data_IF_183028749042
#
_entry.id   IF_183028749042
#
_cell.length_a   1.000
_cell.length_b   1.000
_cell.length_c   1.000
_cell.angle_alpha   90.00
_cell.angle_beta   90.00
_cell.angle_gamma   90.00
#
_symmetry.space_group_name_H-M   'P 1'
#
loop_
_entity.id
_entity.type
_entity.pdbx_description
1 polymer ?
#
# COMPACT_ATOMS: atom_id res chain seq x y z
N UNK A 1 0.33 1.25 11.94
CA UNK A 1 0.66 1.66 10.11
C UNK A 1 1.39 0.78 9.49
N UNK A 2 3.01 1.45 9.44
CA UNK A 2 3.99 0.30 9.29
C UNK A 2 3.74 -0.80 9.23
N UNK A 3 2.96 -1.80 9.88
CA UNK A 3 2.89 -3.15 9.29
C UNK A 3 1.99 -3.19 8.07
N UNK A 4 1.08 -2.33 7.79
CA UNK A 4 0.40 -2.04 6.27
C UNK A 4 1.29 -1.92 5.35
N UNK A 5 2.36 -1.36 5.44
CA UNK A 5 3.30 -0.56 4.41
C UNK A 5 4.20 -1.81 4.09
N UNK A 6 4.90 -2.35 5.45
CA UNK A 6 5.64 -3.70 5.06
C UNK A 6 5.09 -4.56 4.38
N UNK A 7 3.77 -5.47 5.29
CA UNK A 7 3.10 -6.07 4.16
C UNK A 7 2.95 -6.13 2.47
N UNK A 8 2.58 -4.39 2.30
CA UNK A 8 2.16 -3.97 1.11
C UNK A 8 3.56 -4.20 0.11
N UNK A 9 4.59 -3.71 0.82
CA UNK A 9 5.43 -3.28 -0.48
C UNK A 9 6.79 -4.11 -0.31
N UNK A 10 6.36 -4.89 0.93
CA UNK A 10 7.93 -5.69 1.51
C UNK A 10 9.06 -4.94 2.06
N UNK A 11 9.10 -3.68 2.58
CA UNK A 11 10.06 -2.71 3.03
C UNK A 11 10.12 -3.69 4.57
N UNK A 12 11.40 -3.36 4.89
CA UNK A 12 11.34 -3.58 6.41
C UNK A 12 11.57 -2.36 7.42
N UNK A 13 11.77 -2.38 8.36
CA UNK A 13 11.99 -0.81 9.34
C UNK A 13 12.82 -0.14 8.97
N UNK A 14 14.26 -0.60 8.55
CA UNK A 14 15.40 -0.08 7.60
C UNK A 14 15.24 0.37 6.45
N UNK A 15 14.53 -0.45 5.51
CA UNK A 15 14.51 0.53 4.07
C UNK A 15 13.21 1.24 4.06
N UNK A 16 12.26 1.60 4.93
CA UNK A 16 11.20 2.33 5.29
C UNK A 16 11.80 3.46 5.63
N UNK A 17 12.81 3.37 6.92
CA UNK A 17 13.30 4.63 7.36
C UNK A 17 14.80 5.52 6.08
N UNK A 18 15.01 4.29 5.59
CA UNK A 18 15.94 4.72 4.64
C UNK A 18 15.33 5.66 3.42
N UNK A 19 14.42 5.25 3.19
CA UNK A 19 13.38 5.92 2.11
C UNK A 19 12.79 7.69 2.91
N UNK A 20 12.30 7.11 3.97
CA UNK A 20 12.01 8.61 4.51
C UNK A 20 13.07 9.64 4.77
N UNK A 21 13.73 9.43 5.52
CA UNK A 21 15.50 10.19 5.17
C UNK A 21 15.66 10.56 3.69
N UNK A 22 15.45 9.77 2.85
CA UNK A 22 16.28 10.36 1.41
C UNK A 22 14.87 11.55 1.18
N UNK A 23 13.96 11.27 1.50
CA UNK A 23 12.43 11.64 1.12
C UNK A 23 12.46 11.41 -0.53
N UNK A 24 12.22 10.30 -1.21
CA UNK A 24 12.09 9.97 -2.02
C UNK A 24 10.64 10.14 -2.43
N UNK A 25 10.52 10.29 -4.55
CA UNK A 25 9.00 10.56 -4.78
C UNK A 25 8.28 9.51 -4.52
N UNK A 26 6.76 9.08 -4.57
CA UNK A 26 6.07 8.50 -4.49
C UNK A 26 6.31 7.05 -5.62
N UNK A 27 6.71 7.65 -6.78
CA UNK A 27 7.29 6.86 -8.17
C UNK A 27 8.23 5.74 -7.49
N UNK A 28 9.24 6.41 -7.15
CA UNK A 28 10.75 5.96 -6.47
C UNK A 28 10.63 4.83 -5.49
N UNK A 29 9.76 5.37 -4.69
CA UNK A 29 8.99 4.52 -3.36
C UNK A 29 8.57 3.08 -4.00
N UNK A 30 7.84 3.45 -4.90
CA UNK A 30 7.27 2.12 -5.53
C UNK A 30 8.13 1.55 -6.30
N UNK A 31 9.19 1.73 -7.02
CA UNK A 31 9.78 1.47 -8.12
C UNK A 31 10.71 0.86 -7.01
N UNK A 32 11.40 1.55 -6.34
CA UNK A 32 12.14 0.52 -5.01
C UNK A 32 11.53 -0.51 -4.27
N UNK A 33 10.89 -0.67 -3.81
CA UNK A 33 9.80 -1.20 -3.18
C UNK A 33 10.35 -3.13 -3.28
N UNK A 34 10.93 -3.56 -2.43
CA UNK A 34 11.60 -4.54 -2.42
C UNK A 34 10.63 -5.83 -3.10
N UNK A 35 9.71 -5.99 -2.47
CA UNK A 35 8.78 -6.79 -3.16
C UNK A 35 6.79 -6.58 -2.62
N UNK A 36 6.03 -6.28 -3.62
CA UNK A 36 4.88 -6.06 -3.73
C UNK A 36 4.31 -7.69 -3.21
N UNK A 37 3.47 -7.05 -2.27
CA UNK A 37 2.67 -8.50 -1.81
C UNK A 37 1.54 -9.08 -2.90
N UNK A 38 1.67 -10.55 -3.04
CA UNK A 38 0.87 -10.91 -4.08
C UNK A 38 -0.52 -11.29 -4.37
N UNK A 39 -1.12 -11.03 -2.49
CA UNK A 39 -2.16 -10.68 -2.38
C UNK A 39 -2.88 -9.25 -2.62
N UNK A 40 -1.53 -7.90 -3.07
CA UNK A 40 -1.81 -6.75 -3.30
C UNK A 40 -3.58 -6.45 -4.33
N UNK A 41 -3.46 -7.20 -5.55
CA UNK A 41 -4.49 -7.90 -6.22
C UNK A 41 -5.80 -8.18 -5.70
N UNK A 42 -5.93 -8.33 -4.60
CA UNK A 42 -7.53 -8.90 -4.07
C UNK A 42 -7.74 -7.02 -3.13
N UNK A 43 -6.97 -6.25 -3.18
CA UNK A 43 -7.29 -5.08 -3.03
C UNK A 43 -8.48 -4.73 -4.04
N UNK A 44 -9.70 -4.54 -3.43
CA UNK A 44 -10.81 -3.97 -4.74
C UNK A 44 -11.88 -2.94 -3.88
N UNK A 45 -12.75 -2.68 -4.55
CA UNK A 45 -13.76 -1.45 -3.96
C UNK A 45 -13.79 0.01 -4.20
N UNK A 46 -13.79 0.80 -3.39
CA UNK A 46 -14.05 2.23 -3.17
C UNK A 46 -13.11 2.92 -2.35
N UNK A 47 -12.14 3.69 -2.46
CA UNK A 47 -11.78 4.81 -1.86
C UNK A 47 -11.56 6.23 -2.31
N UNK A 48 -11.53 7.14 -1.38
CA UNK A 48 -11.67 8.37 -2.49
C UNK A 48 -12.35 8.78 -3.47
N UNK A 49 -13.28 8.01 -3.25
CA UNK A 49 -14.70 8.27 -4.50
C UNK A 49 -13.89 7.39 -5.75
N UNK A 50 -12.71 6.66 -5.84
CA UNK A 50 -12.54 5.93 -7.23
C UNK A 50 -12.14 4.08 -6.58
N UNK A 51 -12.65 3.45 -7.73
CA UNK A 51 -12.51 2.14 -7.72
C UNK A 51 -11.30 1.81 -8.10
N UNK A 52 -10.71 1.09 -7.15
CA UNK A 52 -9.31 0.90 -7.10
C UNK A 52 -8.55 -0.33 -8.37
N UNK A 53 -9.83 -1.34 -8.54
CA UNK A 53 -9.38 -2.30 -9.61
C UNK A 53 -9.78 -1.91 -10.95
N UNK A 54 -10.51 -0.64 -11.04
CA UNK A 54 -10.62 0.15 -12.22
C UNK A 54 -9.53 0.76 -13.04
N UNK A 55 -8.98 1.42 -11.83
CA UNK A 55 -7.28 1.95 -11.71
C UNK A 55 -6.79 1.67 -13.13
N UNK A 56 -6.48 1.99 -14.29
CA UNK A 56 -5.68 1.51 -15.58
C UNK A 56 -4.18 2.15 -15.54
N UNK A 57 -4.22 3.52 -14.41
CA UNK A 57 -2.24 3.99 -14.36
C UNK A 57 -1.87 2.72 -12.90
N UNK A 58 -0.82 2.05 -13.41
CA UNK A 58 -0.58 0.93 -12.07
C UNK A 58 0.35 1.66 -11.04
N UNK A 59 1.09 2.47 -11.28
CA UNK A 59 1.32 3.64 -10.08
C UNK A 59 -0.23 4.24 -8.99
N UNK A 60 -1.17 4.96 -9.59
CA UNK A 60 -1.81 5.18 -9.14
C UNK A 60 -2.68 4.21 -8.39
N UNK A 61 -2.52 2.79 -9.26
CA UNK A 61 -3.56 1.90 -8.54
C UNK A 61 -2.45 1.64 -7.29
N UNK A 62 -1.71 1.59 -7.17
CA UNK A 62 -1.06 1.03 -5.74
C UNK A 62 -0.71 2.19 -4.93
N UNK A 63 -1.25 3.07 -5.33
CA UNK A 63 -1.03 4.25 -4.31
C UNK A 63 -2.49 4.45 -3.60
N UNK A 64 -3.59 4.13 -4.76
CA UNK A 64 -5.11 3.58 -4.34
C UNK A 64 -5.10 2.50 -3.49
N UNK A 65 -4.09 1.39 -3.88
CA UNK A 65 -4.01 0.26 -2.36
C UNK A 65 -3.74 0.97 -1.61
N UNK A 66 -2.70 1.57 -0.76
CA UNK A 66 -2.23 2.00 0.10
C UNK A 66 -2.82 2.63 0.72
N UNK A 67 -3.87 3.86 0.44
CA UNK A 67 -4.73 4.79 0.46
C UNK A 67 -6.08 3.55 1.47
N UNK A 68 -6.54 2.55 0.37
CA UNK A 68 -7.09 1.65 0.89
C UNK A 68 -7.20 1.07 2.38
N UNK A 69 -5.79 0.70 2.57
CA UNK A 69 -5.40 -0.40 3.49
C UNK A 69 -5.26 0.35 4.63
N UNK A 70 -4.98 1.84 4.87
CA UNK A 70 -5.01 2.94 5.82
C UNK A 70 -6.47 2.91 6.27
N UNK A 71 -7.47 3.52 5.36
CA UNK A 71 -8.64 3.89 5.21
C UNK A 71 -9.26 2.46 6.17
N UNK A 72 -9.31 1.41 5.51
CA UNK A 72 -9.86 0.48 6.64
C UNK A 72 -9.25 -0.09 8.05
N UNK A 73 -7.89 0.26 7.97
CA UNK A 73 -7.59 0.13 9.62
C UNK A 73 -7.83 1.50 10.23
N UNK A 74 -7.85 2.64 9.65
CA UNK A 74 -8.41 3.69 10.31
C UNK A 74 -9.91 3.53 11.24
N UNK A 75 -11.08 3.09 9.90
CA UNK A 75 -12.35 1.92 10.35
C UNK A 75 -12.06 1.26 11.09
N UNK A 76 -11.02 0.69 11.78
CA UNK A 76 -10.90 -0.36 12.93
C UNK A 76 -11.46 -1.47 12.15
N UNK A 77 -11.07 -2.21 11.35
CA UNK A 77 -11.12 -3.27 10.67
C UNK A 77 -9.88 -4.48 11.03
N UNK A 78 -10.10 -5.72 11.47
CA UNK A 78 -9.12 -6.26 11.62
C UNK A 78 -8.36 -6.44 10.88
N UNK A 79 -6.93 -6.53 10.96
CA UNK A 79 -5.64 -6.75 10.73
C UNK A 79 -5.26 -7.49 9.72
N UNK A 80 -6.05 -9.04 9.85
CA UNK A 80 -6.02 -9.57 9.24
C UNK A 80 -7.21 -9.48 7.70
N UNK A 81 -8.39 -9.15 8.23
CA UNK A 81 -9.07 -8.62 6.94
C UNK A 81 -8.43 -7.51 6.33
N UNK A 82 -6.97 -6.53 6.96
CA UNK A 82 -6.99 -5.57 5.61
C UNK A 82 -5.86 -6.11 5.09
N UNK A 83 -4.97 -7.32 5.88
CA UNK A 83 -3.90 -7.46 4.88
C UNK A 83 -4.32 -8.93 3.69
N UNK A 84 -5.65 -8.84 3.89
CA UNK A 84 -6.73 -10.25 3.02
C UNK A 84 -5.48 -11.59 3.44
N UNK A 85 -5.34 -12.25 4.62
CA UNK A 85 -5.38 -13.15 5.15
C UNK A 85 -6.33 -13.72 6.39
#
# INVERSE_FOLDING_TARGET
MDTVIYWFTGYDKEGLQAQLEKEVDIETFFAEAPQMHPNASKIKGVVCGVRVEEIADPLMQKIRWLDKLVDELAKGKAMEKVLRS
#
